data_IF_731526437295
#
_entry.id   IF_731526437295
#
_cell.length_a   1.000
_cell.length_b   1.000
_cell.length_c   1.000
_cell.angle_alpha   90.00
_cell.angle_beta   90.00
_cell.angle_gamma   90.00
#
_symmetry.space_group_name_H-M   'P 1'
#
loop_
_entity.id
_entity.type
_entity.pdbx_description
1 polymer ?
#
# COMPACT_ATOMS: atom_id res chain seq x y z
N UNK A 1 -8.04 -17.51 40.25
CA UNK A 1 -6.93 -18.70 39.85
C UNK A 1 -6.73 -19.23 38.61
N UNK A 2 -7.72 -19.79 37.53
CA UNK A 2 -7.87 -20.19 36.81
C UNK A 2 -7.54 -19.58 35.72
N UNK A 3 -7.90 -18.14 35.97
CA UNK A 3 -7.63 -16.91 34.89
C UNK A 3 -6.68 -16.22 34.95
N UNK A 4 -5.59 -16.47 36.22
CA UNK A 4 -4.71 -15.82 36.46
C UNK A 4 -3.60 -16.72 35.57
N UNK A 5 -3.80 -18.20 35.32
CA UNK A 5 -2.85 -18.88 34.49
C UNK A 5 -2.81 -18.80 33.65
N UNK A 6 -4.40 -18.63 32.75
CA UNK A 6 -4.57 -18.74 31.40
C UNK A 6 -4.22 -17.23 30.62
N UNK A 7 -4.09 -16.18 31.91
CA UNK A 7 -3.77 -14.75 30.66
C UNK A 7 -2.43 -14.66 30.98
N UNK A 8 -1.24 -15.88 32.09
CA UNK A 8 0.51 -15.54 31.60
C UNK A 8 0.62 -16.72 30.89
N UNK A 9 -0.38 -17.88 29.48
CA UNK A 9 -0.63 -18.46 28.67
C UNK A 9 -0.52 -17.37 27.59
N UNK A 10 1.05 -17.59 26.83
CA UNK A 10 0.63 -17.05 25.73
C UNK A 10 -0.14 -17.52 24.21
N UNK A 11 -0.98 -17.02 23.94
CA UNK A 11 -2.23 -17.74 22.93
C UNK A 11 -1.30 -18.72 21.66
N UNK A 12 -1.90 -19.62 21.19
CA UNK A 12 -1.63 -20.18 20.30
C UNK A 12 -1.07 -19.41 19.11
N UNK A 13 -2.08 -17.58 18.40
CA UNK A 13 -2.03 -17.02 17.83
C UNK A 13 -0.83 -16.26 17.97
N UNK A 14 -0.04 -15.90 19.57
CA UNK A 14 1.04 -15.77 19.44
C UNK A 14 2.39 -16.47 19.04
N UNK A 15 2.23 -17.88 19.63
CA UNK A 15 3.14 -18.62 19.40
C UNK A 15 3.83 -18.95 18.69
N UNK A 16 2.73 -19.55 17.48
CA UNK A 16 2.66 -20.08 16.17
C UNK A 16 1.82 -19.70 15.52
N UNK A 17 1.61 -18.47 14.76
CA UNK A 17 0.74 -17.83 13.98
C UNK A 17 0.35 -19.28 12.86
N UNK A 18 1.14 -19.86 11.90
CA UNK A 18 1.21 -20.68 10.61
C UNK A 18 -0.07 -21.80 11.58
N UNK A 19 0.40 -22.68 13.02
CA UNK A 19 -0.55 -23.28 13.57
C UNK A 19 -1.86 -23.13 13.77
N UNK A 20 -1.63 -21.74 14.04
CA UNK A 20 -3.32 -21.37 14.61
C UNK A 20 -3.76 -20.53 13.62
N UNK A 21 -3.43 -20.73 12.23
CA UNK A 21 -4.23 -20.20 10.91
C UNK A 21 -4.57 -21.62 10.19
N UNK A 22 -3.83 -22.62 10.08
CA UNK A 22 -4.52 -23.75 9.93
C UNK A 22 -5.54 -24.43 11.12
N UNK A 23 -5.58 -24.27 11.95
CA UNK A 23 -6.61 -24.53 13.41
C UNK A 23 -7.81 -23.88 13.41
N UNK A 24 -7.68 -22.58 12.62
CA UNK A 24 -8.78 -21.80 12.21
C UNK A 24 -9.43 -21.87 11.36
N UNK A 25 -8.47 -22.61 10.01
CA UNK A 25 -9.60 -22.55 8.94
C UNK A 25 -9.51 -24.24 9.00
N UNK A 26 -9.09 -25.26 9.48
CA UNK A 26 -9.89 -26.68 10.11
C UNK A 26 -11.35 -26.37 11.06
N UNK A 27 -11.20 -25.56 11.90
CA UNK A 27 -12.41 -24.98 12.22
C UNK A 27 -13.28 -24.61 11.95
N UNK A 28 -13.19 -23.49 11.18
CA UNK A 28 -14.17 -23.09 10.17
C UNK A 28 -15.07 -23.73 8.87
N UNK A 29 -13.66 -24.60 8.98
CA UNK A 29 -14.45 -26.13 7.43
C UNK A 29 -15.57 -26.65 8.20
N UNK A 30 -15.28 -27.19 9.12
CA UNK A 30 -16.30 -27.95 10.26
C UNK A 30 -17.45 -27.29 10.68
N UNK A 31 -17.54 -25.91 10.88
CA UNK A 31 -18.48 -25.02 11.26
C UNK A 31 -18.35 -25.05 13.27
N UNK A 32 -17.21 -25.51 13.40
CA UNK A 32 -17.04 -25.21 15.02
C UNK A 32 -16.61 -23.90 15.39
N UNK A 33 -17.80 -23.16 15.43
CA UNK A 33 -17.75 -21.46 16.14
C UNK A 33 -17.24 -21.66 17.25
N UNK A 34 -17.80 -21.91 18.24
CA UNK A 34 -17.83 -22.21 19.13
C UNK A 34 -16.07 -21.88 20.08
N UNK A 35 -15.61 -23.01 18.86
CA UNK A 35 -13.98 -22.92 19.65
C UNK A 35 -13.14 -22.13 18.48
N UNK A 36 -13.97 -20.85 18.19
CA UNK A 36 -12.95 -20.21 17.35
C UNK A 36 -12.02 -19.13 18.54
N UNK A 37 -11.24 -18.49 18.18
CA UNK A 37 -10.50 -17.93 18.66
C UNK A 37 -10.91 -16.22 17.59
N UNK A 38 -12.54 -15.89 17.87
CA UNK A 38 -12.52 -15.23 17.01
C UNK A 38 -12.61 -13.58 17.31
N UNK A 39 -11.73 -13.00 18.43
CA UNK A 39 -11.08 -11.84 18.34
C UNK A 39 -9.83 -11.88 17.48
N UNK A 40 -8.36 -12.84 17.78
CA UNK A 40 -7.96 -12.70 16.51
C UNK A 40 -7.93 -12.61 15.35
N UNK A 41 -9.22 -13.82 15.13
CA UNK A 41 -9.41 -13.64 13.40
C UNK A 41 -10.19 -12.77 12.73
N UNK A 42 -10.80 -12.04 13.66
CA UNK A 42 -11.33 -10.54 13.05
C UNK A 42 -10.11 -9.56 13.31
N UNK A 43 -9.26 -9.31 13.99
CA UNK A 43 -7.94 -8.74 14.07
C UNK A 43 -7.02 -9.40 12.40
N UNK A 44 -7.21 -10.32 12.29
CA UNK A 44 -6.44 -10.57 10.73
C UNK A 44 -7.18 -10.33 9.69
N UNK A 45 -8.33 -10.77 10.09
CA UNK A 45 -9.46 -10.22 8.66
C UNK A 45 -9.22 -8.53 8.34
N UNK A 46 -9.11 -7.99 9.59
CA UNK A 46 -9.32 -6.64 9.62
C UNK A 46 -7.64 -6.21 8.80
N UNK A 47 -6.75 -6.49 9.22
CA UNK A 47 -5.01 -6.40 9.17
C UNK A 47 -5.18 -6.85 7.34
N UNK A 48 -6.16 -7.61 6.90
CA UNK A 48 -5.49 -8.05 5.57
C UNK A 48 -6.08 -6.41 4.62
N UNK A 49 -7.24 -5.93 4.87
CA UNK A 49 -7.82 -4.95 4.52
C UNK A 49 -7.05 -3.23 4.61
N UNK A 50 -6.32 -3.14 6.04
CA UNK A 50 -5.56 -2.39 6.29
C UNK A 50 -4.08 -2.66 5.50
N UNK A 51 -3.56 -3.92 5.37
CA UNK A 51 -2.64 -3.79 4.38
C UNK A 51 -2.46 -4.02 2.78
N UNK A 52 -4.03 -3.64 2.35
CA UNK A 52 -4.12 -3.29 1.33
C UNK A 52 -4.16 -1.83 1.23
N UNK A 53 -4.48 -1.03 1.54
CA UNK A 53 -4.50 0.05 1.86
C UNK A 53 -3.35 1.08 1.84
N UNK A 54 -2.30 0.43 3.06
CA UNK A 54 -1.17 0.66 3.18
C UNK A 54 -0.35 0.51 1.63
N UNK A 55 -0.72 -0.55 1.63
CA UNK A 55 0.07 -0.95 -0.04
C UNK A 55 -0.17 0.00 -1.43
N UNK A 56 -1.63 0.46 -0.98
CA UNK A 56 -1.95 1.37 -2.42
C UNK A 56 -1.23 2.74 -1.85
N UNK A 57 -0.81 3.23 -1.06
CA UNK A 57 -0.48 4.61 -0.56
C UNK A 57 1.42 4.45 -0.72
N UNK A 58 1.54 2.98 -0.30
CA UNK A 58 3.02 3.11 -0.87
C UNK A 58 3.35 3.09 -1.83
N UNK A 59 2.79 2.62 -2.68
CA UNK A 59 3.37 2.64 -4.25
C UNK A 59 2.60 4.12 -4.66
N UNK A 60 1.28 4.70 -4.33
CA UNK A 60 1.11 5.87 -4.66
C UNK A 60 2.36 7.26 -4.50
N UNK A 61 2.98 7.05 -3.15
CA UNK A 61 4.37 7.95 -3.16
C UNK A 61 5.01 7.03 -3.65
N UNK A 62 5.52 5.73 -4.11
CA UNK A 62 6.72 5.32 -4.82
C UNK A 62 6.80 6.47 -6.58
N UNK A 63 5.30 6.29 -6.98
CA UNK A 63 5.18 6.34 -8.34
C UNK A 63 5.20 7.94 -8.46
N UNK A 64 4.41 8.76 -7.49
CA UNK A 64 4.58 9.86 -7.30
C UNK A 64 5.90 10.53 -7.30
N UNK A 65 6.63 10.08 -6.34
CA UNK A 65 8.23 10.27 -6.61
C UNK A 65 9.15 10.55 -7.75
N UNK A 66 8.74 9.31 -8.35
CA UNK A 66 9.51 9.31 -9.78
C UNK A 66 9.01 9.72 -11.20
N UNK A 67 7.54 10.03 -11.23
CA UNK A 67 7.46 11.29 -11.73
C UNK A 67 7.76 12.42 -11.87
N UNK A 68 8.16 12.86 -10.29
CA UNK A 68 8.40 14.22 -10.34
C UNK A 68 9.43 14.01 -10.82
N UNK A 69 10.70 12.75 -10.25
CA UNK A 69 12.07 12.89 -11.13
C UNK A 69 12.13 13.32 -12.61
N UNK A 70 11.77 12.32 -12.95
CA UNK A 70 11.48 12.28 -14.28
C UNK A 70 10.76 13.71 -14.82
N UNK A 71 10.00 14.81 -14.36
CA UNK A 71 9.72 15.63 -15.15
C UNK A 71 10.38 16.73 -15.05
N UNK A 72 10.61 16.83 -13.72
CA UNK A 72 11.05 17.98 -13.17
C UNK A 72 12.91 18.17 -12.68
N UNK A 73 13.42 16.79 -12.64
CA UNK A 73 15.22 16.75 -12.86
C UNK A 73 15.92 16.48 -13.64
N UNK A 74 16.17 17.60 -14.76
CA UNK A 74 16.93 16.98 -15.77
C UNK A 74 18.52 16.03 -15.18
N UNK A 75 18.38 15.24 -15.21
CA UNK A 75 19.70 14.42 -14.85
C UNK A 75 19.23 12.97 -15.85
N UNK A 76 19.36 13.05 -17.39
CA UNK A 76 19.31 12.38 -18.51
C UNK A 76 19.54 10.91 -18.04
N UNK A 77 20.82 10.77 -17.48
CA UNK A 77 21.00 9.56 -17.36
C UNK A 77 20.42 8.35 -16.04
N UNK A 78 19.45 9.23 -15.53
CA UNK A 78 18.66 8.72 -14.35
C UNK A 78 17.95 7.88 -15.25
N UNK A 79 17.62 8.71 -16.33
CA UNK A 79 15.59 8.63 -16.91
C UNK A 79 15.23 7.22 -16.76
N UNK A 80 15.99 6.39 -17.33
CA UNK A 80 15.77 5.35 -17.74
C UNK A 80 15.30 4.35 -16.57
N UNK A 81 16.40 4.29 -15.59
CA UNK A 81 15.86 4.04 -14.35
C UNK A 81 14.69 4.45 -13.26
N UNK A 82 14.25 5.57 -13.67
CA UNK A 82 13.27 6.48 -13.31
C UNK A 82 12.02 5.83 -13.96
N UNK A 83 12.12 5.52 -14.76
CA UNK A 83 10.50 5.47 -16.36
C UNK A 83 10.77 3.71 -15.85
N UNK A 84 11.76 2.89 -15.25
CA UNK A 84 11.52 1.28 -14.97
C UNK A 84 10.46 1.74 -13.64
N UNK A 85 11.18 2.46 -12.78
CA UNK A 85 10.07 2.19 -11.70
C UNK A 85 8.75 2.74 -11.83
N UNK A 86 8.47 3.71 -12.41
CA UNK A 86 7.26 4.11 -13.04
C UNK A 86 6.48 3.04 -13.32
N UNK A 87 7.18 2.25 -14.58
CA UNK A 87 6.07 1.29 -15.24
C UNK A 87 6.44 -0.01 -14.40
N UNK A 88 6.90 -0.35 -13.50
CA UNK A 88 6.67 -1.40 -12.22
C UNK A 88 5.40 -1.17 -11.53
N UNK A 89 5.64 0.67 -10.42
CA UNK A 89 4.82 0.41 -9.72
C UNK A 89 3.62 0.52 -10.53
N UNK A 90 3.24 1.11 -11.52
CA UNK A 90 2.22 1.03 -11.92
C UNK A 90 1.47 -0.42 -12.65
N UNK A 91 2.59 -1.32 -13.05
CA UNK A 91 1.96 -2.97 -13.33
C UNK A 91 1.37 -3.08 -11.87
N UNK A 92 2.46 -3.02 -10.67
CA UNK A 92 1.68 -3.43 -9.56
C UNK A 92 0.02 -2.82 -9.04
N UNK A 93 -0.09 -1.52 -9.00
CA UNK A 93 -1.28 -0.72 -8.77
C UNK A 93 -2.00 -1.17 -9.52
N UNK A 94 -2.11 -1.26 -11.09
CA UNK A 94 -2.95 -1.91 -11.77
C UNK A 94 -3.30 -3.44 -11.47
N UNK A 95 -2.60 -4.20 -10.86
CA UNK A 95 -2.59 -5.59 -10.67
C UNK A 95 -3.36 -5.58 -8.71
N UNK A 96 -3.08 -4.51 -7.99
CA UNK A 96 -3.84 -4.27 -6.95
C UNK A 96 -5.08 -3.97 -6.95
N UNK A 97 -5.53 -2.70 -7.60
CA UNK A 97 -7.17 -2.14 -8.29
C UNK A 97 -7.95 -3.51 -8.90
N UNK A 98 -7.15 -4.15 -9.58
CA UNK A 98 -7.51 -5.12 -10.65
C UNK A 98 -8.21 -6.37 -9.38
N UNK A 99 -7.48 -6.19 -8.11
CA UNK A 99 -7.52 -7.61 -7.29
C UNK A 99 -8.74 -7.08 -6.14
N UNK A 100 -8.86 -5.51 -5.63
CA UNK A 100 -9.13 -4.90 -4.87
C UNK A 100 -9.80 -3.39 -5.42
N UNK A 101 -10.90 -3.53 -6.01
CA UNK A 101 -11.41 -2.75 -6.83
C UNK A 101 -11.88 -1.72 -6.48
N UNK A 102 -12.46 -2.03 -5.26
CA UNK A 102 -13.19 -0.89 -4.20
C UNK A 102 -12.00 -0.02 -3.31
N UNK A 103 -11.06 0.11 -3.57
CA UNK A 103 -9.47 0.98 -3.22
C UNK A 103 -9.86 2.35 -4.15
N UNK A 104 -10.72 1.74 -5.29
CA UNK A 104 -10.98 3.11 -6.23
C UNK A 104 -11.65 4.10 -5.51
N UNK A 105 -12.31 4.07 -4.18
CA UNK A 105 -13.09 4.73 -4.20
C UNK A 105 -12.72 5.62 -3.28
N UNK A 106 -11.15 5.32 -2.42
CA UNK A 106 -10.23 6.09 -1.56
C UNK A 106 -8.72 6.56 -2.02
N UNK A 107 -8.82 6.09 -3.76
CA UNK A 107 -8.05 6.74 -4.62
C UNK A 107 -7.37 8.33 -4.54
N UNK A 108 -8.67 9.60 -4.10
CA UNK A 108 -8.68 10.54 -4.20
C UNK A 108 -7.69 11.11 -2.97
N UNK A 109 -8.11 10.40 -1.81
CA UNK A 109 -7.94 10.85 -0.89
C UNK A 109 -6.14 10.51 -0.33
N UNK A 110 -6.09 8.98 -0.92
CA UNK A 110 -4.65 8.64 -0.87
C UNK A 110 -3.95 9.10 -1.61
N UNK A 111 -4.24 9.68 -3.06
CA UNK A 111 -3.37 10.20 -3.54
C UNK A 111 -3.20 11.83 -3.17
N UNK A 112 -3.77 12.62 -2.58
CA UNK A 112 -3.37 13.95 -1.62
C UNK A 112 -2.56 13.69 -0.62
N UNK A 113 -3.05 12.40 0.06
CA UNK A 113 -1.79 12.04 1.29
C UNK A 113 -0.40 11.79 0.79
N UNK A 114 -0.61 11.07 -0.86
CA UNK A 114 0.74 10.41 -1.41
C UNK A 114 1.24 11.40 -1.46
N UNK A 115 0.68 12.48 -2.37
CA UNK A 115 1.39 13.74 -3.09
C UNK A 115 2.48 14.47 -2.04
N UNK A 116 1.53 14.95 -0.71
CA UNK A 116 2.09 15.90 0.24
C UNK A 116 3.65 15.03 0.89
N UNK A 117 3.76 13.71 0.83
CA UNK A 117 4.56 12.81 0.98
C UNK A 117 5.98 13.17 0.06
N UNK A 118 5.64 12.82 -1.08
CA UNK A 118 5.92 12.55 -2.33
C UNK A 118 6.98 13.41 -2.37
N UNK A 119 5.99 15.01 -2.51
CA UNK A 119 6.77 16.02 -3.21
C UNK A 119 7.99 16.92 -1.71
N UNK A 120 7.66 16.83 -0.29
CA UNK A 120 8.65 16.51 0.72
C UNK A 120 10.08 15.84 0.50
N UNK A 121 9.41 14.59 -0.47
CA UNK A 121 10.93 13.50 -0.39
C UNK A 121 11.44 13.98 -1.37
N UNK A 122 11.16 14.29 -2.47
CA UNK A 122 11.79 14.87 -3.43
C UNK A 122 12.34 16.21 -3.31
N UNK A 123 11.52 16.87 -2.74
CA UNK A 123 11.97 18.14 -2.24
C UNK A 123 13.64 18.54 -1.58
N UNK A 124 13.48 17.64 -0.39
CA UNK A 124 14.52 17.04 0.16
C UNK A 124 16.14 16.45 -0.42
N UNK A 125 15.44 15.54 -1.29
CA UNK A 125 16.71 14.99 -2.24
C UNK A 125 17.54 15.96 -3.06
N UNK A 126 16.58 16.64 -3.90
CA UNK A 126 16.84 17.17 -4.99
C UNK A 126 16.53 19.12 -4.71
N UNK A 127 17.17 19.76 -3.67
CA UNK A 127 17.35 21.05 -3.39
C UNK A 127 17.67 21.98 -4.17
N UNK A 128 17.81 21.67 -5.00
CA UNK A 128 18.16 22.64 -6.49
C UNK A 128 17.32 23.04 -7.14
N UNK A 129 16.12 21.87 -6.93
CA UNK A 129 15.29 21.47 -8.51
C UNK A 129 14.38 21.90 -7.99
N UNK A 130 13.30 22.83 -8.97
CA UNK A 130 11.53 23.45 -8.31
C UNK A 130 10.92 22.61 -9.24
N UNK A 131 9.66 22.23 -7.74
CA UNK A 131 8.71 21.41 -8.01
C UNK A 131 7.38 22.07 -7.57
N UNK A 132 6.75 21.55 -8.18
CA UNK A 132 5.05 22.68 -8.02
C UNK A 132 4.44 21.74 -6.83
N UNK A 133 3.92 23.04 -6.24
CA UNK A 133 3.03 22.87 -5.32
C UNK A 133 1.83 21.85 -5.28
N UNK A 134 1.48 21.73 -6.89
CA UNK A 134 0.22 20.91 -7.29
C UNK A 134 0.46 20.36 -8.13
N UNK A 135 -0.13 19.10 -8.42
CA UNK A 135 0.82 18.40 -9.85
C UNK A 135 -0.27 19.01 -10.67
N UNK A 136 0.01 19.07 -11.77
CA UNK A 136 -0.46 20.14 -12.77
C UNK A 136 -1.14 19.25 -13.72
N UNK A 137 -1.00 18.04 -13.84
CA UNK A 137 -1.54 17.14 -14.60
C UNK A 137 -2.96 16.47 -14.18
N UNK A 138 -3.79 15.91 -15.26
CA UNK A 138 -4.84 15.04 -14.48
C UNK A 138 -4.34 13.81 -13.59
N UNK A 139 -4.46 13.53 -12.85
CA UNK A 139 -4.31 11.98 -11.49
C UNK A 139 -5.64 11.62 -11.52
N UNK A 140 -6.30 11.17 -12.10
CA UNK A 140 -7.34 10.31 -12.10
C UNK A 140 -6.59 8.99 -12.14
N UNK A 141 -7.15 7.79 -11.94
CA UNK A 141 -6.88 6.59 -12.01
C UNK A 141 -6.30 6.18 -13.18
N UNK A 142 -6.97 6.10 -14.64
CA UNK A 142 -6.06 5.84 -15.75
C UNK A 142 -5.08 6.67 -16.48
N UNK A 143 -5.17 7.97 -16.00
CA UNK A 143 -3.99 9.10 -16.23
C UNK A 143 -2.97 8.55 -15.42
N UNK A 144 -3.08 8.09 -14.22
CA UNK A 144 -2.11 8.17 -13.59
C UNK A 144 -1.32 6.82 -13.68
N UNK A 145 -1.95 6.00 -14.53
CA UNK A 145 -1.04 4.56 -14.56
C UNK A 145 -0.73 4.51 -15.97
N UNK A 146 -0.93 5.57 -16.60
CA UNK A 146 -0.31 4.94 -18.27
C UNK A 146 -0.24 6.20 -18.80
N UNK A 147 -0.27 7.13 -18.18
CA UNK A 147 0.38 9.04 -19.34
C UNK A 147 1.65 9.10 -18.83
N UNK A 148 2.41 9.31 -19.90
CA UNK A 148 3.74 9.80 -20.18
C UNK A 148 4.10 11.28 -20.08
N UNK A 149 3.64 11.67 -18.84
CA UNK A 149 3.86 13.23 -18.29
C UNK A 149 4.90 13.94 -19.08
N UNK A 150 6.20 13.44 -18.99
CA UNK A 150 6.99 13.98 -20.17
C UNK A 150 7.27 14.03 -21.38
N UNK A 151 6.63 13.42 -21.76
CA UNK A 151 6.21 13.66 -23.38
C UNK A 151 5.89 14.69 -24.19
N UNK A 152 4.82 15.49 -22.87
CA UNK A 152 4.04 16.45 -22.98
C UNK A 152 4.20 17.64 -22.58
#
# INVERSE_FOLDING_TARGET
MTQTIQEQRKSLYEEDFLLWSEDTAAKLKVRDFENLDLENLIEEVESLGRSNRKELSSRLIRLLEHLLKRIYVNLPENYRGWEDTIRHQRTELNLLLKDSPSLKTIWSERLNQAWEIALKNVRKNYKNDSFPDRFPYPSDVESLLDRDYWEE
#
